data_IF_820025959507
#
_entry.id   IF_820025959507
#
_cell.length_a   1.000
_cell.length_b   1.000
_cell.length_c   1.000
_cell.angle_alpha   90.00
_cell.angle_beta   90.00
_cell.angle_gamma   90.00
#
_symmetry.space_group_name_H-M   'P 1'
#
loop_
_entity.id
_entity.type
_entity.pdbx_description
1 polymer ?
#
# COMPACT_ATOMS: atom_id res chain seq x y z
N UNK A 1 -33.80 9.30 -6.29
CA UNK A 1 -32.56 10.47 -5.74
C UNK A 1 -31.51 8.89 -6.01
N UNK A 2 -30.55 9.59 -5.82
CA UNK A 2 -29.46 8.92 -5.53
C UNK A 2 -29.12 8.95 -4.26
N UNK A 3 -28.54 7.61 -3.45
CA UNK A 3 -28.52 7.39 -2.60
C UNK A 3 -27.21 7.88 -2.32
N UNK A 4 -26.87 8.54 -1.13
CA UNK A 4 -25.63 9.89 -0.82
C UNK A 4 -25.36 9.44 0.57
N UNK A 5 -24.28 9.71 1.07
CA UNK A 5 -23.58 9.47 2.32
C UNK A 5 -23.24 10.94 2.75
N UNK A 6 -23.43 11.10 4.40
CA UNK A 6 -22.77 12.67 4.84
C UNK A 6 -21.72 12.48 5.00
N UNK A 7 -20.48 12.89 5.11
CA UNK A 7 -19.38 12.88 5.33
C UNK A 7 -18.92 13.99 6.22
N UNK A 8 -17.87 14.19 7.37
CA UNK A 8 -17.76 15.33 7.93
C UNK A 8 -16.37 15.52 8.27
N UNK A 9 -15.45 16.42 8.36
CA UNK A 9 -13.95 16.87 8.17
C UNK A 9 -13.89 17.15 9.59
N UNK A 10 -12.83 16.50 10.12
CA UNK A 10 -12.61 16.81 11.48
C UNK A 10 -11.20 17.25 11.45
N UNK A 11 -10.70 18.49 12.36
CA UNK A 11 -9.20 18.77 12.05
C UNK A 11 -8.53 17.79 13.30
N UNK A 12 -7.55 16.97 12.62
CA UNK A 12 -6.57 16.35 13.64
C UNK A 12 -6.12 17.36 14.95
N UNK A 13 -5.61 17.91 14.87
CA UNK A 13 -4.75 19.38 15.85
C UNK A 13 -6.12 19.89 16.70
N UNK A 14 -7.29 20.28 16.20
CA UNK A 14 -7.71 20.93 17.07
C UNK A 14 -9.56 20.09 17.83
N UNK A 15 -9.25 18.78 16.77
CA UNK A 15 -10.60 18.68 16.75
C UNK A 15 -12.03 18.81 15.96
N UNK A 16 -11.83 20.02 15.72
CA UNK A 16 -12.72 20.97 15.23
C UNK A 16 -13.55 20.26 13.74
N UNK A 17 -14.54 20.43 13.45
CA UNK A 17 -15.08 20.30 12.45
C UNK A 17 -14.69 21.32 11.75
N UNK A 18 -14.04 20.86 10.36
CA UNK A 18 -13.72 21.66 9.29
C UNK A 18 -14.82 21.93 8.46
N UNK A 19 -15.74 20.84 7.90
CA UNK A 19 -17.23 21.13 6.89
C UNK A 19 -17.56 19.71 6.71
N UNK A 20 -19.18 19.99 6.12
CA UNK A 20 -19.47 18.52 6.06
C UNK A 20 -19.32 18.75 4.48
N UNK A 21 -19.94 17.92 3.86
CA UNK A 21 -20.59 17.43 2.54
C UNK A 21 -21.23 16.25 2.11
N UNK A 22 -21.79 16.04 0.77
CA UNK A 22 -22.52 14.79 0.72
C UNK A 22 -21.75 14.40 -0.44
N UNK A 23 -21.35 13.11 -0.32
CA UNK A 23 -21.34 11.91 -1.75
C UNK A 23 -22.09 10.90 -1.93
N UNK A 24 -22.22 10.77 -3.50
CA UNK A 24 -23.20 9.65 -3.86
C UNK A 24 -22.51 8.58 -3.37
N UNK A 25 -23.24 7.86 -2.79
CA UNK A 25 -22.48 6.28 -2.26
C UNK A 25 -21.35 5.45 -3.07
N UNK A 26 -21.84 5.73 -4.53
CA UNK A 26 -20.77 5.19 -5.57
C UNK A 26 -19.39 5.79 -5.70
N UNK A 27 -19.54 7.34 -4.90
CA UNK A 27 -18.37 8.04 -5.01
C UNK A 27 -17.31 8.10 -3.35
N UNK A 28 -18.07 7.34 -2.63
CA UNK A 28 -17.29 7.08 -1.16
C UNK A 28 -16.33 6.19 -1.71
N UNK A 29 -15.18 7.09 -1.42
CA UNK A 29 -14.23 5.88 -2.12
C UNK A 29 -14.27 5.14 -1.23
N UNK A 30 -13.14 3.88 -0.89
CA UNK A 30 -12.83 3.26 0.39
C UNK A 30 -12.25 4.40 0.85
N UNK A 31 -11.46 4.79 2.37
CA UNK A 31 -11.21 5.55 2.84
C UNK A 31 -9.74 5.09 3.53
N UNK A 32 -9.54 3.69 2.83
CA UNK A 32 -7.93 3.62 2.67
C UNK A 32 -7.39 3.19 1.13
N UNK A 33 -8.14 3.46 0.42
CA UNK A 33 -7.87 3.91 -1.46
C UNK A 33 -7.39 5.23 -1.39
N UNK A 34 -7.39 6.26 -0.29
CA UNK A 34 -7.15 7.41 -0.29
C UNK A 34 -5.69 7.71 -0.78
N UNK A 35 -5.69 8.17 -2.10
CA UNK A 35 -4.10 9.42 -2.22
C UNK A 35 -4.43 10.09 -0.59
N UNK A 36 -3.44 10.17 -0.04
CA UNK A 36 -3.21 10.50 1.50
C UNK A 36 -3.58 12.24 1.47
N UNK A 37 -4.00 12.56 0.45
CA UNK A 37 -4.08 14.04 0.15
C UNK A 37 -5.34 14.39 -0.72
N UNK A 38 -6.18 15.13 0.71
CA UNK A 38 -7.86 15.55 -0.32
C UNK A 38 -7.09 17.38 -0.03
N UNK A 39 -8.03 18.05 -1.08
CA UNK A 39 -7.78 19.25 -1.06
C UNK A 39 -9.51 20.12 -0.68
N UNK A 40 -9.50 20.73 0.50
CA UNK A 40 -10.52 21.50 1.03
C UNK A 40 -10.73 22.86 1.00
N UNK A 41 -11.34 23.66 -0.37
CA UNK A 41 -10.76 24.72 -0.96
C UNK A 41 -9.29 24.84 -0.99
N UNK A 42 -8.79 25.85 -0.93
CA UNK A 42 -7.19 26.24 -1.45
C UNK A 42 -6.05 25.57 -0.37
N UNK A 43 -6.47 24.49 0.48
CA UNK A 43 -5.88 24.30 1.66
C UNK A 43 -5.70 22.40 1.16
N UNK A 44 -4.54 21.95 1.08
CA UNK A 44 -4.12 20.64 1.22
C UNK A 44 -4.16 20.19 2.56
N UNK A 45 -4.92 18.39 2.83
CA UNK A 45 -5.21 18.18 4.09
C UNK A 45 -4.49 16.97 3.59
N UNK A 46 -3.94 15.85 4.49
CA UNK A 46 -4.04 14.64 4.75
C UNK A 46 -4.89 13.94 5.47
N UNK A 47 -5.73 13.23 5.23
CA UNK A 47 -6.65 11.81 6.12
C UNK A 47 -5.60 11.04 7.04
N UNK A 48 -5.89 11.19 7.99
CA UNK A 48 -5.13 10.50 9.60
C UNK A 48 -6.28 9.63 9.80
N UNK A 49 -7.39 9.78 9.57
CA UNK A 49 -8.01 8.55 10.21
C UNK A 49 -9.63 8.33 9.67
N UNK A 50 -10.27 7.29 9.40
CA UNK A 50 -11.75 7.47 8.73
C UNK A 50 -12.42 6.75 9.71
N UNK A 51 -13.66 7.18 10.20
CA UNK A 51 -14.80 6.90 10.95
C UNK A 51 -16.37 6.67 10.29
N UNK A 52 -16.41 5.24 9.81
CA UNK A 52 -16.42 3.70 10.16
C UNK A 52 -15.51 3.75 9.17
N UNK A 53 -14.04 2.86 9.47
CA UNK A 53 -13.05 2.47 8.78
C UNK A 53 -13.42 1.63 7.42
N UNK A 54 -13.94 1.06 7.48
CA UNK A 54 -14.78 0.45 6.15
C UNK A 54 -15.63 0.91 5.41
N UNK A 55 -15.83 0.69 4.01
CA UNK A 55 -16.32 1.40 3.05
C UNK A 55 -17.91 1.22 3.23
N UNK A 56 -18.05 -0.49 3.64
CA UNK A 56 -19.33 -1.39 3.96
C UNK A 56 -20.30 -0.67 4.71
N UNK A 57 -19.39 -0.17 6.22
CA UNK A 57 -20.05 0.07 7.17
C UNK A 57 -20.53 1.38 6.56
N UNK A 58 -19.58 2.56 5.94
CA UNK A 58 -20.21 3.61 5.43
C UNK A 58 -21.62 3.26 4.97
N UNK A 59 -21.79 2.90 3.82
CA UNK A 59 -22.53 2.59 2.97
C UNK A 59 -23.63 1.98 4.07
N UNK A 60 -23.64 1.34 4.88
CA UNK A 60 -24.95 1.12 5.74
C UNK A 60 -25.61 2.03 6.45
N UNK A 61 -24.08 3.16 7.82
CA UNK A 61 -25.00 3.73 8.44
C UNK A 61 -25.05 5.23 7.41
N UNK A 62 -24.45 5.11 6.26
CA UNK A 62 -24.71 6.70 5.42
C UNK A 62 -24.24 7.91 6.17
N UNK A 63 -22.63 7.45 7.07
CA UNK A 63 -22.34 8.46 7.60
C UNK A 63 -20.68 8.13 7.25
N UNK A 64 -19.97 9.08 7.46
CA UNK A 64 -18.27 9.01 7.23
C UNK A 64 -17.51 10.27 8.10
N UNK A 65 -16.73 10.19 8.88
CA UNK A 65 -15.96 10.96 9.36
C UNK A 65 -14.88 11.05 9.08
N UNK A 66 -13.76 11.96 8.70
CA UNK A 66 -12.71 11.82 8.38
C UNK A 66 -11.89 13.22 9.29
N UNK A 67 -10.90 12.74 9.97
CA UNK A 67 -10.15 13.13 10.90
C UNK A 67 -8.77 13.54 9.64
N UNK A 68 -8.64 14.68 9.50
CA UNK A 68 -7.51 16.08 8.55
C UNK A 68 -6.77 16.13 9.28
N UNK A 69 -5.58 16.53 8.47
CA UNK A 69 -4.19 17.18 8.96
C UNK A 69 -4.15 17.85 8.14
N UNK A 70 -3.68 19.14 8.31
CA UNK A 70 -3.26 20.22 7.07
C UNK A 70 -2.07 20.07 6.66
N UNK A 71 -1.64 20.10 5.32
CA UNK A 71 -0.11 19.75 4.52
C UNK A 71 0.69 20.55 5.12
N UNK A 72 1.27 21.25 6.21
CA UNK A 72 2.55 22.20 5.94
C UNK A 72 3.61 21.70 4.95
N UNK A 73 3.83 22.71 3.92
CA UNK A 73 4.53 22.02 3.14
C UNK A 73 6.13 22.67 3.64
N UNK A 74 6.51 21.65 4.18
CA UNK A 74 8.30 21.44 5.16
C UNK A 74 8.64 22.04 3.38
N UNK A 75 10.07 22.66 2.92
CA UNK A 75 11.30 22.96 1.92
C UNK A 75 11.52 21.34 1.66
N UNK A 76 11.78 20.80 0.37
CA UNK A 76 11.89 19.19 0.32
C UNK A 76 13.50 18.91 0.79
N UNK A 77 13.94 20.03 1.12
CA UNK A 77 15.65 19.85 0.62
C UNK A 77 15.89 19.52 1.71
N UNK A 78 15.60 19.11 3.00
CA UNK A 78 15.86 18.53 4.48
C UNK A 78 15.85 17.04 4.77
N UNK A 79 14.60 16.58 3.96
CA UNK A 79 13.83 15.31 4.15
C UNK A 79 14.67 13.46 3.26
N UNK A 80 15.41 13.50 3.70
CA UNK A 80 15.84 12.30 3.40
C UNK A 80 15.09 10.99 3.49
N UNK A 81 14.69 10.77 2.35
CA UNK A 81 14.08 9.14 2.22
C UNK A 81 14.40 8.06 2.61
N UNK A 82 13.45 7.52 3.48
CA UNK A 82 13.70 5.77 4.24
C UNK A 82 14.16 5.06 3.72
N UNK A 83 13.64 4.87 2.30
CA UNK A 83 14.07 3.63 1.27
C UNK A 83 14.65 4.03 0.32
N UNK A 84 15.18 3.41 -0.46
CA UNK A 84 16.07 4.11 -1.32
C UNK A 84 15.25 3.72 -3.33
N UNK A 85 14.30 3.54 -2.85
CA UNK A 85 13.34 3.06 -3.60
C UNK A 85 11.87 3.00 -3.12
N UNK A 86 10.66 3.30 -4.32
CA UNK A 86 9.16 3.41 -3.96
C UNK A 86 8.42 2.62 -4.96
N UNK A 87 7.62 1.33 -4.97
CA UNK A 87 6.70 1.27 -5.82
C UNK A 87 5.85 1.90 -6.06
N UNK A 88 5.32 2.46 -7.28
CA UNK A 88 4.86 3.71 -8.41
C UNK A 88 3.38 3.27 -7.76
N UNK A 89 2.69 1.91 -7.80
CA UNK A 89 1.60 1.24 -7.76
C UNK A 89 1.17 0.52 -5.89
N UNK A 90 0.52 0.79 -5.83
CA UNK A 90 0.05 -0.03 -4.13
C UNK A 90 -0.50 -0.94 -5.48
N UNK A 91 -0.79 -2.45 -4.05
CA UNK A 91 -1.96 -3.71 -4.72
C UNK A 91 -3.31 -2.97 -4.27
N UNK A 92 -4.32 -3.42 -5.06
CA UNK A 92 -5.75 -3.46 -5.26
C UNK A 92 -6.03 -3.83 -3.62
N UNK A 93 -6.99 -3.20 -2.66
CA UNK A 93 -7.71 -3.52 -1.64
C UNK A 93 -8.97 -4.59 -1.83
N UNK A 94 -8.96 -5.64 -1.03
CA UNK A 94 -10.02 -6.48 -0.33
C UNK A 94 -11.16 -5.68 -0.10
N UNK A 95 -12.08 -6.61 0.32
CA UNK A 95 -13.37 -5.98 0.84
C UNK A 95 -14.06 -6.85 2.31
N UNK A 96 -14.23 -6.73 3.07
CA UNK A 96 -14.47 -7.54 4.88
C UNK A 96 -13.44 -6.82 5.42
N UNK A 97 -12.86 -7.37 6.76
CA UNK A 97 -12.29 -7.06 8.20
C UNK A 97 -11.14 -7.85 7.90
N UNK A 98 -10.15 -7.68 8.12
CA UNK A 98 -9.14 -8.02 8.58
C UNK A 98 -8.67 -8.56 9.29
N UNK A 99 -8.23 -10.16 9.48
CA UNK A 99 -7.70 -10.82 10.77
C UNK A 99 -7.03 -10.40 11.48
N UNK A 100 -6.61 -10.50 12.52
CA UNK A 100 -5.84 -10.15 13.25
C UNK A 100 -4.65 -10.57 13.23
N UNK A 101 -4.35 -12.04 12.83
CA UNK A 101 -3.09 -12.43 12.80
C UNK A 101 -2.28 -12.60 10.85
N UNK A 102 -3.36 -11.61 10.26
CA UNK A 102 -2.96 -10.91 9.16
C UNK A 102 -0.90 -10.22 8.72
N UNK A 103 -0.47 -10.41 7.59
CA UNK A 103 0.65 -10.09 7.67
C UNK A 103 0.56 -8.28 7.12
N UNK A 104 1.39 -7.69 7.88
CA UNK A 104 1.22 -6.35 8.00
C UNK A 104 2.26 -5.69 6.86
N UNK A 105 2.25 -5.20 5.88
CA UNK A 105 3.46 -4.82 5.19
C UNK A 105 3.69 -2.88 5.37
N UNK A 106 4.58 -2.72 5.67
CA UNK A 106 5.12 -0.79 5.66
C UNK A 106 4.24 -0.88 4.08
N UNK A 107 3.86 0.52 3.45
CA UNK A 107 3.44 0.69 2.71
C UNK A 107 5.04 0.88 1.96
N UNK A 108 5.98 1.60 2.22
CA UNK A 108 7.18 1.99 1.31
C UNK A 108 8.18 0.71 1.49
N UNK A 109 7.58 -0.24 1.97
CA UNK A 109 8.11 -1.21 1.90
C UNK A 109 7.51 -2.28 1.07
N UNK A 110 6.58 -2.07 0.36
CA UNK A 110 5.67 -2.36 -0.63
C UNK A 110 6.96 -2.86 -1.78
N UNK A 111 6.92 -4.48 -1.95
CA UNK A 111 7.81 -4.67 -3.09
C UNK A 111 9.05 -4.52 -3.11
N UNK A 112 10.46 -4.13 -2.09
CA UNK A 112 11.55 -3.88 -2.15
C UNK A 112 12.55 -4.99 -2.63
N UNK A 113 11.82 -6.23 -1.91
CA UNK A 113 12.70 -7.15 -2.75
C UNK A 113 11.57 -7.83 -3.56
N UNK A 114 12.02 -8.22 -4.56
CA UNK A 114 10.90 -8.89 -5.31
C UNK A 114 11.42 -10.24 -6.26
N UNK A 115 10.73 -10.96 -6.95
CA UNK A 115 10.80 -11.93 -7.72
C UNK A 115 10.49 -11.46 -9.04
N UNK A 116 11.13 -11.63 -10.31
CA UNK A 116 10.99 -11.41 -11.60
C UNK A 116 11.55 -12.55 -12.14
N UNK A 117 11.03 -12.53 -13.56
CA UNK A 117 11.36 -13.38 -14.68
C UNK A 117 12.95 -12.94 -15.25
N UNK A 118 13.86 -13.70 -15.07
CA UNK A 118 15.11 -13.76 -16.11
C UNK A 118 14.41 -12.90 -17.85
N UNK A 119 13.17 -13.11 -18.13
CA UNK A 119 13.07 -12.52 -19.68
C UNK A 119 12.93 -11.09 -19.84
N UNK A 120 12.71 -10.21 -18.64
CA UNK A 120 12.92 -9.16 -18.44
C UNK A 120 14.20 -8.55 -18.18
N UNK A 121 15.46 -9.39 -18.22
CA UNK A 121 17.06 -9.22 -17.66
C UNK A 121 17.72 -7.69 -18.40
N UNK A 122 17.40 -6.93 -19.56
CA UNK A 122 17.63 -6.08 -19.85
C UNK A 122 16.81 -4.56 -18.85
N UNK A 123 15.13 -4.71 -18.95
CA UNK A 123 14.89 -3.64 -18.21
C UNK A 123 15.19 -3.95 -16.59
N UNK A 124 15.19 -5.03 -15.75
CA UNK A 124 15.64 -5.35 -14.39
C UNK A 124 16.94 -4.74 -14.45
N UNK A 125 17.81 -4.77 -15.48
CA UNK A 125 19.43 -4.08 -15.46
C UNK A 125 19.27 -2.34 -15.01
N UNK A 126 18.52 -1.65 -15.76
CA UNK A 126 18.34 -0.52 -16.19
C UNK A 126 17.98 -0.26 -14.61
N UNK A 127 16.80 -0.42 -14.19
CA UNK A 127 16.24 -0.28 -12.91
C UNK A 127 17.48 -0.54 -11.64
N UNK A 128 18.28 -1.48 -11.69
CA UNK A 128 19.21 -1.71 -10.45
C UNK A 128 20.48 -0.44 -10.95
N UNK A 129 20.58 -0.12 -11.75
CA UNK A 129 21.21 1.33 -11.94
C UNK A 129 21.16 2.05 -11.51
N UNK A 130 19.56 2.19 -11.37
CA UNK A 130 18.97 3.91 -11.23
C UNK A 130 19.11 3.15 -9.92
N UNK A 131 18.80 2.26 -9.51
CA UNK A 131 18.64 2.14 -7.70
C UNK A 131 20.40 2.34 -7.60
N UNK A 132 20.91 1.46 -7.28
CA UNK A 132 22.52 1.82 -7.30
C UNK A 132 22.65 3.24 -7.12
N UNK A 133 22.68 3.97 -8.31
CA UNK A 133 23.05 5.56 -7.97
C UNK A 133 22.91 6.34 -6.92
N UNK A 134 21.36 5.67 -6.50
CA UNK A 134 20.86 6.21 -5.52
C UNK A 134 21.29 5.77 -3.74
N UNK A 135 21.95 4.64 -4.35
CA UNK A 135 22.25 4.02 -2.63
C UNK A 135 23.78 4.20 -2.15
N UNK A 136 24.45 5.06 -3.91
CA UNK A 136 25.58 5.27 -3.54
C UNK A 136 25.53 6.67 -2.85
N UNK A 137 24.56 7.58 -2.78
CA UNK A 137 24.31 8.78 -2.67
C UNK A 137 23.47 8.84 -0.80
N UNK A 138 23.15 7.71 -0.58
CA UNK A 138 22.99 6.97 0.95
C UNK A 138 23.84 7.93 2.33
N UNK A 139 23.10 8.53 2.70
CA UNK A 139 24.24 8.94 4.09
C UNK A 139 23.35 8.14 5.43
N UNK A 140 23.86 8.79 6.62
CA UNK A 140 23.67 7.72 7.92
C UNK A 140 22.10 8.82 7.76
N UNK A 141 20.99 8.85 7.79
CA UNK A 141 20.27 8.99 7.60
C UNK A 141 18.90 8.82 6.90
N UNK A 142 19.11 8.23 5.91
CA UNK A 142 18.35 8.20 4.70
C UNK A 142 19.09 8.40 3.27
N UNK A 143 18.08 8.69 2.35
CA UNK A 143 18.26 8.93 0.50
C UNK A 143 17.65 10.25 0.41
N UNK A 144 19.15 10.90 -0.09
CA UNK A 144 18.65 12.20 -0.77
C UNK A 144 17.63 12.57 -1.84
N UNK A 145 17.38 10.85 -2.63
CA UNK A 145 16.91 10.91 -3.88
C UNK A 145 15.82 9.86 -3.38
N UNK A 146 14.84 9.41 -4.32
CA UNK A 146 14.05 7.83 -4.49
C UNK A 146 14.40 7.61 -5.99
N UNK A 147 14.11 6.36 -6.04
CA UNK A 147 13.97 5.35 -7.29
C UNK A 147 12.22 5.16 -7.10
N UNK A 148 11.61 5.66 -7.65
CA UNK A 148 10.27 5.58 -8.20
C UNK A 148 10.21 4.35 -9.05
N UNK A 149 9.84 2.99 -9.24
CA UNK A 149 9.43 2.16 -9.82
C UNK A 149 8.10 2.01 -10.33
N UNK A 150 8.60 2.73 -11.86
CA UNK A 150 7.51 2.91 -12.76
C UNK A 150 7.50 1.87 -13.67
N UNK A 151 8.08 0.98 -13.95
CA UNK A 151 8.72 -0.17 -14.65
C UNK A 151 7.43 -1.36 -14.60
N UNK A 152 6.88 -1.09 -15.67
CA UNK A 152 5.67 -2.57 -15.99
C UNK A 152 5.89 -3.51 -16.83
N UNK A 153 6.47 -5.11 -15.65
CA UNK A 153 7.03 -6.08 -16.23
C UNK A 153 5.49 -6.70 -16.22
N UNK A 154 5.43 -6.82 -17.88
CA UNK A 154 4.33 -7.73 -18.11
C UNK A 154 4.29 -9.19 -17.49
N UNK A 155 3.26 -9.96 -17.15
CA UNK A 155 3.58 -11.18 -16.38
C UNK A 155 5.20 -11.62 -15.83
N UNK A 156 5.20 -10.59 -14.68
CA UNK A 156 6.61 -10.66 -13.88
C UNK A 156 6.93 -11.96 -13.45
N UNK A 157 6.10 -13.35 -13.56
CA UNK A 157 7.05 -14.27 -13.01
C UNK A 157 6.28 -15.17 -13.54
N UNK A 158 5.87 -15.65 -15.05
CA UNK A 158 4.95 -16.36 -15.97
C UNK A 158 4.17 -17.29 -15.66
N UNK A 159 2.62 -17.08 -15.05
CA UNK A 159 1.85 -17.86 -14.54
C UNK A 159 2.56 -18.68 -13.42
N UNK A 160 3.04 -18.24 -12.63
CA UNK A 160 3.31 -19.21 -11.42
C UNK A 160 2.10 -19.09 -10.41
N UNK A 161 1.80 -20.39 -9.87
CA UNK A 161 0.25 -20.29 -9.20
C UNK A 161 0.85 -19.98 -7.93
N UNK A 162 -0.31 -19.91 -7.37
CA UNK A 162 0.06 -19.85 -5.45
C UNK A 162 0.50 -21.02 -5.15
N UNK A 163 -0.23 -21.80 -5.59
CA UNK A 163 -0.05 -23.59 -5.04
C UNK A 163 1.42 -24.04 -5.45
N UNK A 164 1.99 -23.46 -6.45
CA UNK A 164 3.30 -24.07 -7.16
C UNK A 164 4.12 -23.42 -5.68
N UNK A 165 4.02 -22.17 -5.26
CA UNK A 165 4.89 -21.62 -4.24
C UNK A 165 4.70 -22.14 -3.31
N UNK A 166 3.62 -22.79 -2.57
CA UNK A 166 3.26 -23.44 -1.08
C UNK A 166 3.92 -24.30 -1.23
N UNK A 167 3.80 -25.77 -2.58
CA UNK A 167 4.73 -26.65 -2.39
C UNK A 167 5.86 -26.84 -2.49
N UNK A 168 6.89 -25.45 -2.82
CA UNK A 168 7.91 -25.50 -3.41
C UNK A 168 8.88 -25.51 -2.06
N UNK A 169 8.35 -24.88 -0.80
CA UNK A 169 8.89 -24.50 0.38
C UNK A 169 8.99 -25.87 1.32
N UNK A 170 9.24 -25.79 2.20
CA UNK A 170 9.48 -27.09 2.83
C UNK A 170 8.65 -26.22 4.45
N UNK A 171 7.21 -26.72 4.57
CA UNK A 171 6.18 -26.55 6.08
C UNK A 171 6.21 -24.90 6.01
N UNK A 172 5.49 -23.95 4.72
CA UNK A 172 5.32 -22.82 4.95
C UNK A 172 4.48 -22.59 6.12
N UNK A 173 4.68 -21.59 6.93
CA UNK A 173 3.22 -21.17 7.83
C UNK A 173 2.83 -20.00 6.95
N UNK A 174 0.92 -20.49 6.45
CA UNK A 174 0.04 -19.50 5.76
C UNK A 174 -0.47 -18.20 6.62
N UNK A 175 -0.39 -17.05 6.20
CA UNK A 175 -0.97 -16.12 6.69
C UNK A 175 -2.46 -15.96 5.91
N UNK A 176 -3.86 -15.86 7.34
CA UNK A 176 -4.86 -15.76 6.73
C UNK A 176 -5.26 -14.31 5.48
N UNK A 177 -4.17 -13.42 6.02
CA UNK A 177 -4.61 -12.51 4.95
C UNK A 177 -3.29 -11.63 4.69
N UNK A 178 -2.97 -11.12 3.98
CA UNK A 178 -2.11 -9.53 3.76
C UNK A 178 -2.32 -8.82 3.76
N UNK A 179 -2.18 -7.72 4.13
CA UNK A 179 -2.33 -5.96 4.57
C UNK A 179 -1.17 -5.04 4.35
N UNK A 180 -1.22 -3.90 4.11
CA UNK A 180 -0.66 -2.62 4.40
C UNK A 180 -0.78 -2.56 5.91
N UNK A 181 -0.01 -1.46 6.29
CA UNK A 181 0.04 -1.09 7.58
C UNK A 181 -0.83 -0.12 7.81
N UNK A 182 -1.52 -0.04 8.60
CA UNK A 182 -2.75 1.08 8.73
C UNK A 182 -3.65 0.98 8.00
N UNK A 183 -4.24 -0.32 7.21
CA UNK A 183 -5.07 -1.11 6.34
C UNK A 183 -5.85 -1.57 7.47
N UNK A 184 -7.39 -1.22 7.48
CA UNK A 184 -8.20 -2.34 8.45
C UNK A 184 -8.81 -3.79 7.28
N UNK A 185 -8.40 -3.52 5.96
CA UNK A 185 -8.81 -4.29 5.14
C UNK A 185 -7.94 -5.36 4.31
N UNK A 186 -7.70 -6.50 3.91
CA UNK A 186 -6.83 -7.49 2.97
C UNK A 186 -6.75 -7.01 1.79
N UNK A 187 -5.36 -7.28 0.94
CA UNK A 187 -5.03 -7.11 -0.62
C UNK A 187 -6.11 -7.99 -0.79
N UNK A 188 -6.65 -7.37 -2.13
CA UNK A 188 -7.30 -8.20 -2.97
C UNK A 188 -6.46 -9.29 -4.15
N UNK A 189 -6.80 -10.43 -3.89
CA UNK A 189 -6.10 -11.80 -3.91
C UNK A 189 -4.53 -12.04 -3.46
N UNK A 190 -3.86 -11.22 -2.30
CA UNK A 190 -3.06 -11.02 -1.62
C UNK A 190 -2.75 -12.48 -0.92
N UNK A 191 -1.49 -12.98 -0.81
CA UNK A 191 -1.13 -14.26 0.30
C UNK A 191 0.46 -13.97 0.58
N UNK A 192 0.62 -14.41 1.91
CA UNK A 192 1.76 -14.70 1.99
C UNK A 192 1.62 -15.43 2.94
N UNK A 193 3.28 -16.14 3.51
CA UNK A 193 3.78 -17.78 3.95
C UNK A 193 5.08 -16.56 4.62
N UNK A 194 4.94 -17.18 5.89
CA UNK A 194 5.95 -17.35 6.83
C UNK A 194 7.07 -18.83 6.93
N UNK A 195 8.32 -18.23 5.99
CA UNK A 195 9.19 -19.34 5.97
C UNK A 195 10.12 -19.81 6.82
N UNK A 196 11.27 -20.56 6.89
CA UNK A 196 12.03 -20.56 7.78
C UNK A 196 12.55 -19.49 7.75
N UNK A 197 13.27 -19.54 9.47
CA UNK A 197 14.33 -18.17 9.71
C UNK A 197 14.08 -16.99 9.53
N UNK A 198 12.56 -16.85 9.92
CA UNK A 198 11.82 -15.62 9.48
C UNK A 198 11.33 -14.63 8.45
N UNK A 199 12.01 -14.86 7.23
CA UNK A 199 11.62 -14.67 6.16
C UNK A 199 10.04 -14.22 5.44
N UNK A 200 9.56 -13.74 5.32
CA UNK A 200 8.08 -14.09 4.92
C UNK A 200 8.15 -13.44 3.23
N UNK A 201 7.37 -14.58 2.58
CA UNK A 201 6.88 -14.51 1.28
C UNK A 201 5.60 -13.92 1.39
N UNK A 202 5.31 -13.02 0.04
CA UNK A 202 4.11 -12.69 0.03
C UNK A 202 3.83 -11.80 -1.39
N UNK A 203 2.77 -11.81 -1.36
CA UNK A 203 2.05 -11.41 -2.82
C UNK A 203 0.72 -10.80 -3.57
N UNK A 204 0.48 -10.88 -4.52
CA UNK A 204 -0.67 -10.67 -5.10
C UNK A 204 -1.01 -11.28 -6.07
N UNK A 205 -1.80 -11.97 -6.48
CA UNK A 205 -2.19 -13.08 -7.35
C UNK A 205 -3.52 -12.55 -8.01
N UNK A 206 -4.07 -13.05 -9.32
CA UNK A 206 -5.69 -12.55 -9.96
C UNK A 206 -6.12 -14.11 -10.77
N UNK A 207 -6.89 -14.31 -10.50
CA UNK A 207 -7.26 -15.37 -11.02
C UNK A 207 -6.45 -16.91 -11.19
N UNK A 208 -6.22 -16.85 -9.68
CA UNK A 208 -5.11 -17.80 -9.54
C UNK A 208 -3.17 -17.95 -9.53
N UNK A 209 -2.84 -17.08 -10.90
CA UNK A 209 -2.11 -16.73 -11.09
C UNK A 209 -1.23 -15.42 -10.59
N UNK A 210 0.25 -15.48 -9.62
CA UNK A 210 0.77 -14.46 -9.30
C UNK A 210 1.10 -13.51 -10.16
N UNK A 211 1.02 -12.50 -9.64
CA UNK A 211 1.38 -11.32 -10.31
C UNK A 211 2.24 -10.04 -9.73
N UNK A 212 2.54 -10.72 -8.59
CA UNK A 212 3.62 -9.92 -7.70
C UNK A 212 3.82 -10.96 -6.57
N UNK A 213 5.59 -11.21 -6.88
CA UNK A 213 6.00 -11.91 -5.51
C UNK A 213 7.15 -11.45 -4.39
N UNK A 214 7.24 -11.01 -3.42
CA UNK A 214 8.26 -9.85 -2.85
C UNK A 214 8.41 -10.79 -1.79
N UNK A 215 9.54 -10.43 -0.94
CA UNK A 215 10.04 -11.06 0.04
C UNK A 215 10.52 -10.27 1.41
N UNK A 216 10.20 -10.14 2.83
CA UNK A 216 10.87 -9.17 3.27
C UNK A 216 11.74 -10.30 4.90
N UNK A 217 11.92 -9.53 5.53
CA UNK A 217 13.21 -10.49 6.41
C UNK A 217 14.04 -10.98 5.97
N UNK A 218 14.89 -10.77 4.78
CA UNK A 218 15.98 -10.89 4.35
C UNK A 218 17.18 -9.73 5.19
N UNK A 219 17.66 -10.06 5.96
CA UNK A 219 18.83 -9.52 6.85
C UNK A 219 19.85 -9.87 8.45
#
# INVERSE_FOLDING_TARGET
>A
MKPSVRVEYVDAESGRTLGRARLPVERVPNPLELKPRLQLGEEAFVVVRAEPELSQDVRTRGELRLTVRRVVDLPQGDLLHRRPTLADSLPPLGEGPLPDEALRVERDAWRQVEFLSRDHAEAIAEDLLAVRRVLSRGEAGGYPELVLRRTYYPAPLHAIDVSWIEQRFREPEAYPALTLNGLAVPLRGGFAFRLRAGIDLYGVARSGRTTCLALRGWG
#
